data_IF_545590236901
#
_entry.id   IF_545590236901
#
_cell.length_a   1.000
_cell.length_b   1.000
_cell.length_c   1.000
_cell.angle_alpha   90.00
_cell.angle_beta   90.00
_cell.angle_gamma   90.00
#
_symmetry.space_group_name_H-M   'P 1'
#
loop_
_entity.id
_entity.type
_entity.pdbx_description
1 polymer ?
#
# COMPACT_ATOMS: atom_id res chain seq x y z
N UNK A 1 -56.42 22.02 34.35
CA UNK A 1 -54.52 21.77 35.02
C UNK A 1 -54.00 20.28 35.31
N UNK A 2 -53.04 19.83 34.51
CA UNK A 2 -52.38 19.00 34.72
C UNK A 2 -53.21 17.44 33.82
N UNK A 3 -52.00 17.44 32.89
CA UNK A 3 -50.71 17.75 32.93
C UNK A 3 -50.53 16.26 32.23
N UNK A 4 -49.76 15.86 30.50
CA UNK A 4 -48.73 14.85 30.32
C UNK A 4 -47.56 14.94 29.70
N UNK A 5 -46.63 14.87 30.28
CA UNK A 5 -45.24 15.00 29.51
C UNK A 5 -45.41 14.25 28.54
N UNK A 6 -45.35 14.01 27.54
CA UNK A 6 -44.79 13.05 26.47
C UNK A 6 -43.05 13.06 26.74
N UNK A 7 -42.53 12.64 27.18
CA UNK A 7 -41.08 12.41 27.56
C UNK A 7 -40.54 11.82 26.24
N UNK A 8 -39.93 12.27 25.10
CA UNK A 8 -39.69 11.72 23.74
C UNK A 8 -38.18 11.56 24.16
N UNK A 9 -38.33 9.93 24.77
CA UNK A 9 -36.71 9.40 24.93
C UNK A 9 -36.17 9.34 23.02
N UNK A 10 -35.55 10.31 23.22
CA UNK A 10 -33.79 10.28 21.80
C UNK A 10 -33.32 8.98 22.56
N UNK A 11 -33.68 8.19 21.56
CA UNK A 11 -33.00 6.84 21.49
C UNK A 11 -31.58 7.22 20.60
N UNK A 12 -30.47 7.79 21.17
CA UNK A 12 -29.46 7.54 20.32
C UNK A 12 -28.42 6.29 19.98
N UNK A 13 -29.35 5.78 18.67
CA UNK A 13 -28.15 4.64 18.16
C UNK A 13 -26.88 5.15 18.00
N UNK A 14 -26.38 4.64 19.16
CA UNK A 14 -25.20 4.66 18.67
C UNK A 14 -24.44 3.30 17.55
N UNK A 15 -24.30 3.77 17.03
CA UNK A 15 -23.75 2.94 15.23
C UNK A 15 -22.22 3.36 15.58
N UNK A 16 -21.69 1.93 15.68
CA UNK A 16 -20.43 1.88 15.90
C UNK A 16 -19.97 1.98 14.63
N UNK A 17 -18.99 3.25 14.48
CA UNK A 17 -18.33 3.61 13.67
C UNK A 17 -17.15 2.35 13.63
N UNK A 18 -17.49 1.44 12.78
CA UNK A 18 -16.73 0.88 12.23
C UNK A 18 -15.49 1.60 11.50
N UNK A 19 -14.50 1.92 12.28
CA UNK A 19 -13.34 2.42 11.62
C UNK A 19 -13.02 1.21 11.14
N UNK A 20 -12.65 1.17 9.54
CA UNK A 20 -12.34 0.54 8.44
C UNK A 20 -10.94 0.96 8.55
N UNK A 21 -10.15 0.14 9.52
CA UNK A 21 -8.25 -0.50 9.56
C UNK A 21 -8.27 -0.30 7.81
N UNK A 22 -7.75 0.39 7.25
CA UNK A 22 -7.90 0.00 5.78
C UNK A 22 -6.38 -0.83 5.88
N UNK A 23 -7.10 -2.00 5.65
CA UNK A 23 -6.62 -3.82 5.98
C UNK A 23 -5.90 -3.46 4.36
N UNK A 24 -4.31 -4.16 3.86
CA UNK A 24 -4.33 -4.33 2.93
C UNK A 24 -4.24 -4.60 1.53
N UNK A 25 -4.88 -3.91 0.91
CA UNK A 25 -6.03 -4.02 -0.01
C UNK A 25 -6.04 -5.38 -0.86
N UNK A 26 -7.23 -6.03 -0.53
CA UNK A 26 -7.41 -7.35 -1.59
C UNK A 26 -7.10 -6.88 -2.96
N UNK A 27 -6.59 -8.42 -3.14
CA UNK A 27 -5.98 -8.35 -4.55
C UNK A 27 -6.67 -7.85 -5.55
N UNK A 28 -8.03 -8.30 -5.20
CA UNK A 28 -9.01 -7.56 -6.22
C UNK A 28 -8.93 -6.34 -6.71
N UNK A 29 -9.04 -5.76 -6.23
CA UNK A 29 -9.21 -3.85 -5.78
C UNK A 29 -8.12 -3.65 -7.09
N UNK A 30 -7.16 -3.89 -7.23
CA UNK A 30 -6.41 -3.17 -7.95
C UNK A 30 -6.31 -3.62 -9.31
N UNK A 31 -7.05 -4.89 -9.41
CA UNK A 31 -7.14 -5.44 -10.61
C UNK A 31 -8.27 -4.91 -11.59
N UNK A 32 -9.44 -4.15 -10.54
CA UNK A 32 -10.78 -3.76 -11.21
C UNK A 32 -10.68 -2.27 -12.29
N UNK A 33 -9.56 -1.97 -12.23
CA UNK A 33 -8.94 -1.20 -13.14
C UNK A 33 -9.35 -1.33 -14.56
N UNK A 34 -9.43 -2.72 -14.67
CA UNK A 34 -9.79 -3.65 -16.00
C UNK A 34 -10.85 -3.28 -16.51
N UNK A 35 -11.58 -2.88 -17.34
CA UNK A 35 -12.76 -3.06 -18.21
C UNK A 35 -12.86 -4.52 -18.55
N UNK A 36 -11.88 -5.53 -19.08
CA UNK A 36 -11.52 -7.11 -20.36
C UNK A 36 -11.76 -7.65 -18.99
N UNK A 37 -12.93 -8.47 -19.20
CA UNK A 37 -13.20 -9.70 -18.33
C UNK A 37 -11.40 -10.30 -18.58
N UNK A 38 -10.72 -10.88 -19.64
CA UNK A 38 -9.54 -11.44 -19.78
C UNK A 38 -8.43 -10.76 -19.03
N UNK A 39 -8.11 -8.78 -19.42
CA UNK A 39 -7.07 -8.47 -18.83
C UNK A 39 -7.38 -8.41 -17.28
N UNK A 40 -8.68 -8.42 -16.65
CA UNK A 40 -8.96 -8.30 -15.45
C UNK A 40 -8.43 -9.69 -14.71
N UNK A 41 -8.51 -11.02 -15.59
CA UNK A 41 -8.40 -12.36 -15.14
C UNK A 41 -6.83 -12.28 -14.96
N UNK A 42 -6.25 -12.05 -16.27
CA UNK A 42 -4.68 -12.24 -16.24
C UNK A 42 -4.06 -11.21 -15.22
N UNK A 43 -4.98 -10.11 -14.48
CA UNK A 43 -4.42 -9.35 -13.41
C UNK A 43 -4.29 -10.30 -12.26
N UNK A 44 -6.02 -10.93 -11.81
CA UNK A 44 -5.76 -11.13 -10.65
C UNK A 44 -4.71 -12.84 -10.64
N UNK A 45 -4.59 -13.90 -11.95
CA UNK A 45 -3.93 -14.30 -11.81
C UNK A 45 -2.60 -14.07 -11.47
N UNK A 46 -1.85 -13.28 -12.08
CA UNK A 46 -0.75 -12.70 -12.08
C UNK A 46 0.03 -12.16 -10.45
N UNK A 47 -0.99 -11.65 -9.92
CA UNK A 47 -0.96 -10.73 -8.83
C UNK A 47 -1.30 -12.16 -7.58
N UNK A 48 -2.22 -12.63 -7.56
CA UNK A 48 -2.68 -14.15 -6.65
C UNK A 48 -1.27 -14.89 -6.41
N UNK A 49 -0.50 -15.17 -7.24
CA UNK A 49 0.64 -16.27 -7.68
C UNK A 49 2.04 -15.26 -6.70
N UNK A 50 1.84 -13.99 -6.75
CA UNK A 50 2.97 -13.09 -6.46
C UNK A 50 3.04 -13.02 -5.15
N UNK A 51 4.39 -13.02 -4.34
CA UNK A 51 4.40 -12.27 -2.89
C UNK A 51 4.62 -10.59 -3.43
N UNK A 52 4.02 -10.18 -3.31
CA UNK A 52 3.45 -8.81 -3.79
C UNK A 52 3.50 -7.80 -2.38
N UNK A 53 4.58 -6.83 -2.06
CA UNK A 53 3.65 -6.10 -1.04
C UNK A 53 2.87 -5.19 -1.48
N UNK A 54 1.10 -5.62 -0.86
CA UNK A 54 0.52 -5.05 -1.07
C UNK A 54 0.26 -3.42 -1.05
N UNK A 55 0.88 -2.72 -0.16
CA UNK A 55 1.09 -1.12 -0.30
C UNK A 55 1.89 -0.61 -1.40
N UNK A 56 2.64 -1.38 -1.94
CA UNK A 56 3.42 -1.10 -3.17
C UNK A 56 2.54 -1.50 -4.65
N UNK A 57 2.19 -2.33 -4.31
CA UNK A 57 0.88 -2.83 -5.46
C UNK A 57 0.08 -1.66 -5.15
N UNK A 58 -0.60 -1.14 -4.35
CA UNK A 58 -1.38 0.31 -4.27
C UNK A 58 -0.90 1.83 -5.27
N UNK A 59 0.52 1.29 -4.54
CA UNK A 59 1.42 2.75 -5.57
C UNK A 59 1.10 3.06 -7.03
N UNK A 60 1.59 1.36 -7.47
CA UNK A 60 1.58 1.32 -8.76
C UNK A 60 -0.03 0.59 -9.22
N UNK A 61 -1.00 1.01 -8.45
CA UNK A 61 -2.44 1.47 -9.15
C UNK A 61 -2.75 2.68 -9.85
N UNK A 62 -1.93 3.66 -8.60
CA UNK A 62 -2.02 4.73 -9.33
C UNK A 62 -1.43 5.18 -10.82
N UNK A 63 -0.39 4.32 -11.33
CA UNK A 63 -0.42 4.18 -12.30
C UNK A 63 -1.53 4.30 -14.33
N UNK A 64 -1.46 5.18 -14.69
CA UNK A 64 -2.74 5.76 -15.67
C UNK A 64 -2.56 5.06 -16.59
N UNK A 65 -1.28 4.81 -17.02
CA UNK A 65 -1.18 3.77 -18.31
C UNK A 65 -1.10 2.45 -17.63
N UNK A 66 -1.60 1.08 -18.86
CA UNK A 66 -1.99 -0.19 -18.00
C UNK A 66 -0.27 -0.86 -18.53
N UNK A 67 0.26 -0.17 -19.44
CA UNK A 67 1.48 -1.06 -19.73
C UNK A 67 2.77 -0.35 -18.22
N UNK A 68 2.73 1.16 -17.62
CA UNK A 68 2.77 1.70 -16.68
C UNK A 68 2.65 0.64 -15.62
N UNK A 69 1.57 0.29 -15.05
CA UNK A 69 0.60 -0.50 -14.27
C UNK A 69 1.66 -2.06 -14.26
N UNK A 70 1.40 -2.53 -15.34
CA UNK A 70 2.42 -4.10 -15.62
C UNK A 70 3.67 -4.07 -15.15
N UNK A 71 4.28 -3.04 -15.72
CA UNK A 71 6.21 -2.48 -15.30
C UNK A 71 6.16 -2.67 -13.79
N UNK A 72 5.57 -1.80 -13.40
CA UNK A 72 5.56 -1.54 -11.83
C UNK A 72 5.10 -2.77 -11.16
N UNK A 73 3.72 -3.00 -11.64
CA UNK A 73 3.49 -4.39 -10.71
C UNK A 73 4.78 -5.50 -10.76
N UNK A 74 5.57 -5.95 -12.13
CA UNK A 74 6.53 -6.89 -12.24
C UNK A 74 7.71 -6.19 -11.51
N UNK A 75 8.27 -5.06 -11.67
CA UNK A 75 9.20 -4.21 -10.21
C UNK A 75 9.43 -4.75 -8.79
N UNK A 76 7.76 -4.96 -8.27
CA UNK A 76 8.03 -4.83 -6.97
C UNK A 76 7.74 -6.28 -6.20
N UNK A 77 7.43 -7.39 -7.17
CA UNK A 77 7.71 -8.65 -6.89
C UNK A 77 8.96 -9.07 -6.34
N UNK A 78 8.91 -9.63 -5.31
CA UNK A 78 9.76 -10.26 -4.23
C UNK A 78 10.60 -8.65 -3.80
N UNK A 79 10.29 -7.90 -3.68
CA UNK A 79 10.89 -6.62 -3.17
C UNK A 79 9.94 -6.12 -1.56
N UNK A 80 11.21 -5.78 -1.15
CA UNK A 80 10.86 -5.41 0.24
C UNK A 80 10.55 -3.59 0.28
N UNK A 81 9.77 -2.96 0.82
CA UNK A 81 9.28 -1.31 0.80
C UNK A 81 9.05 -1.04 2.07
N UNK A 82 9.65 -0.05 2.50
CA UNK A 82 9.25 0.93 3.99
C UNK A 82 7.97 1.83 3.50
N UNK A 83 7.02 1.45 4.16
CA UNK A 83 5.57 2.26 3.96
C UNK A 83 5.66 4.09 3.77
N UNK A 84 6.28 4.11 4.32
CA UNK A 84 6.17 5.69 4.58
C UNK A 84 7.19 6.38 3.31
N UNK A 85 8.10 5.51 3.15
CA UNK A 85 8.72 6.03 1.79
C UNK A 85 8.14 5.45 0.75
N UNK A 86 7.26 4.63 0.36
CA UNK A 86 5.91 4.36 -0.61
C UNK A 86 5.01 5.60 -0.58
N UNK A 87 4.92 5.73 0.93
CA UNK A 87 3.71 6.86 0.70
C UNK A 87 4.12 8.37 0.24
N UNK A 88 5.41 8.40 0.05
CA UNK A 88 5.95 9.93 -0.56
C UNK A 88 5.83 9.75 -2.01
N UNK A 89 6.23 8.37 -2.53
CA UNK A 89 6.22 7.90 -4.42
C UNK A 89 4.61 7.81 -4.43
N UNK A 90 3.36 7.65 -3.87
CA UNK A 90 2.28 7.83 -3.97
C UNK A 90 1.32 9.25 -3.59
N UNK A 91 1.85 10.46 -2.84
CA UNK A 91 1.36 11.24 -2.15
C UNK A 91 0.50 12.40 -3.14
N UNK A 92 1.74 12.57 -4.21
CA UNK A 92 1.42 13.25 -5.42
C UNK A 92 0.51 12.93 -6.35
N UNK A 93 -0.90 13.28 -6.65
CA UNK A 93 -1.15 12.56 -7.59
C UNK A 93 -0.98 13.42 -9.29
N UNK A 94 -0.35 14.59 -9.14
CA UNK A 94 -0.04 15.03 -9.99
C UNK A 94 1.24 14.30 -10.91
N UNK A 95 1.84 13.42 -9.84
CA UNK A 95 2.93 12.61 -10.04
C UNK A 95 2.99 12.19 -11.86
N UNK A 96 3.75 12.08 -12.41
CA UNK A 96 3.71 11.48 -13.97
C UNK A 96 3.72 9.96 -13.67
N UNK A 97 3.45 9.06 -14.52
CA UNK A 97 3.65 7.58 -14.36
C UNK A 97 4.92 7.36 -14.39
N UNK A 98 6.01 7.75 -15.15
CA UNK A 98 7.63 7.74 -15.00
C UNK A 98 8.34 7.70 -13.91
N UNK A 99 7.89 8.79 -12.74
CA UNK A 99 8.58 9.61 -12.50
C UNK A 99 7.68 8.63 -11.02
N UNK A 100 6.78 8.14 -10.84
CA UNK A 100 5.95 7.21 -9.87
C UNK A 100 6.76 5.74 -10.03
N UNK A 101 6.43 5.57 -11.16
CA UNK A 101 7.66 4.44 -11.64
C UNK A 101 9.11 4.21 -11.16
N UNK A 102 9.63 5.47 -11.08
CA UNK A 102 11.33 5.64 -10.93
C UNK A 102 11.10 6.02 -9.60
N UNK A 103 9.80 6.44 -8.74
CA UNK A 103 10.40 7.21 -7.17
C UNK A 103 10.06 5.35 -6.51
N UNK A 104 8.99 4.63 -6.80
CA UNK A 104 9.36 3.26 -6.19
C UNK A 104 10.27 2.40 -6.69
N UNK A 105 11.04 2.48 -7.67
CA UNK A 105 12.34 1.70 -8.00
C UNK A 105 13.19 2.21 -7.39
N UNK A 106 13.72 3.47 -6.55
CA UNK A 106 14.53 4.21 -6.48
C UNK A 106 14.25 3.45 -4.45
N UNK A 107 13.08 3.51 -4.12
CA UNK A 107 13.05 3.10 -2.38
C UNK A 107 13.00 1.39 -2.55
N UNK A 108 12.77 0.69 -3.31
CA UNK A 108 13.07 -0.44 -3.68
C UNK A 108 13.72 -1.25 -2.76
N UNK A 109 13.72 -1.71 -1.73
CA UNK A 109 14.70 -2.66 -0.63
C UNK A 109 15.60 -2.04 -0.07
N UNK A 110 15.09 -0.34 0.44
CA UNK A 110 15.62 0.65 0.78
C UNK A 110 15.08 0.62 2.08
N UNK A 111 15.80 0.61 3.51
CA UNK A 111 15.12 1.48 4.20
C UNK A 111 15.90 3.21 4.59
N UNK A 112 15.16 4.05 5.26
CA UNK A 112 14.96 4.92 5.75
C UNK A 112 14.23 5.22 7.20
N UNK A 113 15.57 6.44 7.91
CA UNK A 113 14.98 6.66 9.30
C UNK A 113 13.98 7.81 8.62
N UNK A 114 13.15 8.29 9.61
CA UNK A 114 12.23 9.36 9.50
C UNK A 114 12.92 10.26 9.62
N UNK A 115 14.02 10.88 10.10
CA UNK A 115 14.55 11.91 10.07
C UNK A 115 14.89 11.74 8.39
N UNK A 116 15.80 10.98 7.68
CA UNK A 116 15.90 10.85 6.26
C UNK A 116 14.90 10.95 5.46
N UNK A 117 13.58 10.57 5.87
CA UNK A 117 12.44 11.05 4.87
C UNK A 117 11.76 12.43 4.79
N UNK A 118 11.92 12.75 5.55
CA UNK A 118 11.25 14.11 6.25
C UNK A 118 12.14 15.01 5.47
N UNK A 119 13.66 14.90 5.52
CA UNK A 119 14.22 15.50 4.46
C UNK A 119 14.34 15.68 3.22
N UNK A 120 14.15 14.79 3.01
CA UNK A 120 13.62 14.13 1.13
C UNK A 120 12.37 14.84 0.66
N UNK A 121 11.68 14.63 1.37
CA UNK A 121 9.80 15.05 1.31
C UNK A 121 10.32 16.90 1.75
N UNK A 122 10.79 16.99 2.34
CA UNK A 122 10.76 18.45 2.50
C UNK A 122 11.52 19.23 1.20
N UNK A 123 12.20 18.43 -0.11
CA UNK A 123 12.39 19.30 -1.56
C UNK A 123 11.28 19.75 -2.09
N UNK A 124 11.37 21.00 -3.33
CA UNK A 124 10.29 21.33 -4.06
C UNK A 124 9.45 20.97 -5.00
N UNK A 125 10.44 19.68 -5.30
CA UNK A 125 10.20 19.03 -6.63
C UNK A 125 10.25 17.95 -6.46
N UNK A 126 9.53 16.38 -7.11
CA UNK A 126 9.25 15.29 -7.01
C UNK A 126 10.64 14.92 -7.53
N UNK A 127 11.35 15.13 -8.75
CA UNK A 127 12.22 14.80 -8.76
C UNK A 127 13.87 14.91 -7.77
N UNK A 128 13.93 15.97 -7.15
CA UNK A 128 14.81 15.93 -6.26
C UNK A 128 14.60 15.41 -5.13
N UNK A 129 12.98 15.42 -4.82
CA UNK A 129 12.75 13.92 -3.87
C UNK A 129 12.87 12.95 -3.91
N UNK A 130 12.94 12.33 -5.47
CA UNK A 130 13.85 10.81 -5.64
C UNK A 130 14.78 10.63 -5.90
N UNK A 131 15.63 11.87 -6.16
CA UNK A 131 17.19 12.05 -5.84
C UNK A 131 17.75 11.83 -4.76
N UNK A 132 16.90 12.44 -3.50
CA UNK A 132 17.17 12.89 -2.57
C UNK A 132 17.47 11.54 -1.75
N UNK A 133 15.95 10.47 -1.93
CA UNK A 133 15.43 9.14 -1.81
C UNK A 133 16.98 8.07 -2.36
N UNK A 134 16.85 8.46 -3.36
CA UNK A 134 18.12 7.37 -4.02
C UNK A 134 19.34 7.33 -3.17
N UNK A 135 19.85 8.92 -2.63
CA UNK A 135 21.42 8.79 -2.21
C UNK A 135 21.29 8.87 -0.61
N UNK A 136 19.91 8.76 -0.09
CA UNK A 136 20.27 8.56 1.75
C UNK A 136 19.94 7.73 2.20
N UNK A 137 19.58 6.50 1.50
CA UNK A 137 18.87 4.78 1.37
C UNK A 137 20.03 4.32 2.08
N UNK A 138 19.77 3.45 2.97
CA UNK A 138 20.52 1.91 3.03
C UNK A 138 19.72 1.16 2.84
N UNK A 139 20.60 -0.09 2.14
CA UNK A 139 20.30 -1.34 1.42
C UNK A 139 19.47 -2.05 2.73
N UNK A 140 18.24 -2.41 2.45
CA UNK A 140 16.98 -3.50 3.09
C UNK A 140 18.24 -4.72 3.57
N UNK A 141 18.01 -5.01 4.66
CA UNK A 141 18.66 -6.18 5.02
C UNK A 141 17.47 -7.54 4.50
N UNK A 142 17.64 -8.42 3.99
CA UNK A 142 16.42 -8.97 3.14
C UNK A 142 16.22 -9.78 4.78
N UNK A 143 14.53 -9.90 4.60
CA UNK A 143 14.17 -10.82 5.81
C UNK A 143 14.68 -12.12 5.94
N UNK A 144 15.41 -11.89 7.01
CA UNK A 144 15.97 -13.97 7.44
C UNK A 144 14.63 -14.36 7.11
N UNK A 145 14.90 -15.13 6.46
CA UNK A 145 14.29 -16.53 5.75
C UNK A 145 14.18 -17.10 7.21
N UNK A 146 13.20 -16.75 7.66
CA UNK A 146 12.90 -17.93 9.08
C UNK A 146 12.14 -19.23 8.38
N UNK A 147 13.55 -20.56 8.69
CA UNK A 147 13.17 -21.67 8.19
C UNK A 147 11.52 -21.89 8.33
N UNK A 148 10.76 -22.88 7.59
CA UNK A 148 9.85 -22.99 7.53
C UNK A 148 9.29 -24.05 8.43
N UNK A 149 10.03 -24.77 9.36
CA UNK A 149 9.87 -25.38 10.87
C UNK A 149 9.77 -24.55 11.77
N UNK A 150 7.68 -24.64 11.51
CA UNK A 150 7.29 -23.24 12.99
C UNK A 150 6.10 -23.31 12.68
N UNK A 151 5.37 -23.83 12.13
CA UNK A 151 3.88 -24.27 12.45
C UNK A 151 3.66 -25.15 13.75
N UNK A 152 3.78 -24.70 14.78
CA UNK A 152 3.51 -25.45 15.80
C UNK A 152 1.78 -25.55 15.85
N UNK A 153 0.82 -26.76 15.26
CA UNK A 153 -0.36 -26.83 15.96
C UNK A 153 -0.63 -26.49 16.68
N UNK A 154 -1.75 -25.88 17.25
CA UNK A 154 -2.36 -25.71 18.21
C UNK A 154 -2.71 -26.76 19.13
N UNK A 155 -2.13 -27.98 20.01
CA UNK A 155 -2.31 -29.18 20.68
C UNK A 155 -4.00 -28.91 21.53
N UNK A 156 -5.41 -29.31 21.17
CA UNK A 156 -6.35 -28.46 21.07
C UNK A 156 -6.83 -30.20 21.90
N UNK A 157 -6.14 -30.95 22.73
CA UNK A 157 -6.51 -31.73 23.63
C UNK A 157 -6.24 -31.46 24.80
N UNK A 158 -7.16 -31.38 26.11
CA UNK A 158 -7.97 -31.89 26.94
C UNK A 158 -8.88 -31.36 26.85
#
# INVERSE_FOLDING_TARGET
MLGVFLKSSFIFLIIPIITLAIEPSNPIGICDRFIGEQEKAECVAKTSKSDLDWYAASACSLQQEDKNFHACINEIQQATFNPEALEICAKDSNMSDSQRFLCIRKVKNRDYTRVQMKKCADNASMDNVIQCLGQNSQPRKPASVKNPAGFQPLDVRK
#
